data_IF_295090817251
#
_entry.id   IF_295090817251
#
_cell.length_a   1.000
_cell.length_b   1.000
_cell.length_c   1.000
_cell.angle_alpha   90.00
_cell.angle_beta   90.00
_cell.angle_gamma   90.00
#
_symmetry.space_group_name_H-M   'P 1'
#
loop_
_entity.id
_entity.type
_entity.pdbx_description
1 polymer ?
#
# COMPACT_ATOMS: atom_id res chain seq x y z
N UNK A 1 4.60 -0.19 -0.36
CA UNK A 1 3.93 -1.19 0.43
C UNK A 1 2.94 -1.79 -0.57
N UNK A 2 3.23 -3.13 -0.95
CA UNK A 2 2.84 -4.43 -1.10
C UNK A 2 3.46 -5.12 -0.27
N UNK A 3 4.70 -5.13 0.14
CA UNK A 3 5.38 -5.90 0.83
C UNK A 3 5.44 -6.37 2.43
N UNK A 4 5.08 -5.34 3.29
CA UNK A 4 3.86 -5.45 4.22
C UNK A 4 2.35 -5.76 4.64
N UNK A 5 1.95 -6.43 3.87
CA UNK A 5 0.46 -7.14 3.65
C UNK A 5 0.99 -8.19 4.79
N UNK A 6 1.70 -9.18 4.84
CA UNK A 6 2.63 -10.20 5.60
C UNK A 6 3.35 -10.25 6.78
N UNK A 7 3.48 -8.88 7.36
CA UNK A 7 4.53 -8.42 8.60
C UNK A 7 3.76 -9.09 9.92
N UNK A 8 4.31 -9.58 10.90
CA UNK A 8 3.82 -9.72 12.18
C UNK A 8 2.74 -8.40 12.76
N UNK A 9 1.87 -9.07 13.29
CA UNK A 9 0.67 -8.05 14.25
C UNK A 9 0.13 -7.00 13.00
N UNK A 10 0.02 -7.65 11.69
CA UNK A 10 -0.91 -7.09 11.05
C UNK A 10 -1.97 -7.92 10.32
N UNK A 11 -3.53 -7.75 10.71
CA UNK A 11 -4.35 -8.34 10.09
C UNK A 11 -5.43 -7.83 8.96
N UNK A 12 -5.04 -8.84 8.00
CA UNK A 12 -5.58 -8.95 6.87
C UNK A 12 -7.15 -9.30 6.80
N UNK A 13 -8.38 -8.37 6.35
CA UNK A 13 -9.49 -9.33 5.80
C UNK A 13 -9.74 -8.78 4.48
N UNK A 14 -10.85 -9.94 3.75
CA UNK A 14 -11.21 -9.92 2.73
C UNK A 14 -12.42 -8.92 2.56
N UNK A 15 -12.55 -7.56 2.49
CA UNK A 15 -13.39 -6.41 2.28
C UNK A 15 -14.27 -6.84 0.91
N UNK A 16 -14.29 -7.32 0.06
CA UNK A 16 -15.08 -7.31 -1.23
C UNK A 16 -14.29 -7.18 -2.34
N UNK A 17 -15.17 -7.08 -3.47
CA UNK A 17 -15.34 -6.83 -4.57
C UNK A 17 -15.67 -5.53 -4.56
N UNK A 18 -14.85 -5.03 -5.69
CA UNK A 18 -14.87 -3.16 -5.74
C UNK A 18 -14.91 -3.19 -7.23
N UNK A 19 -15.89 -2.88 -8.20
CA UNK A 19 -15.76 -2.06 -9.41
C UNK A 19 -15.63 -1.03 -9.44
N UNK A 20 -14.38 -0.48 -10.23
CA UNK A 20 -14.43 0.73 -10.41
C UNK A 20 -15.74 1.44 -11.46
N UNK A 21 -16.26 2.32 -11.38
CA UNK A 21 -17.17 2.96 -12.35
C UNK A 21 -17.18 4.16 -13.99
N UNK A 22 -15.20 3.97 -13.54
CA UNK A 22 -14.96 4.88 -14.35
C UNK A 22 -14.04 4.08 -15.21
N UNK A 23 -13.00 2.98 -14.97
CA UNK A 23 -12.23 2.30 -15.73
C UNK A 23 -12.41 0.85 -16.12
N UNK A 24 -13.61 0.75 -15.16
CA UNK A 24 -14.34 -0.94 -15.38
C UNK A 24 -13.27 -1.71 -14.55
N UNK A 25 -12.21 -1.71 -14.47
CA UNK A 25 -11.49 -2.02 -13.55
C UNK A 25 -12.32 -2.86 -12.36
N UNK A 26 -11.63 -3.99 -11.75
CA UNK A 26 -12.66 -5.04 -10.82
C UNK A 26 -11.44 -5.11 -10.01
N UNK A 27 -11.12 -5.06 -8.39
CA UNK A 27 -10.27 -5.21 -7.55
C UNK A 27 -11.11 -6.11 -6.10
N UNK A 28 -10.21 -6.79 -5.86
CA UNK A 28 -10.09 -7.22 -4.42
C UNK A 28 -9.33 -6.39 -3.80
N UNK A 29 -10.85 -5.85 -1.98
CA UNK A 29 -10.34 -4.53 -1.86
C UNK A 29 -9.99 -6.16 -0.22
N UNK A 30 -9.24 -5.21 0.26
CA UNK A 30 -8.18 -5.77 1.33
C UNK A 30 -8.37 -4.97 2.55
N UNK A 31 -9.01 -4.49 3.88
CA UNK A 31 -9.29 -4.30 4.94
C UNK A 31 -7.81 -4.73 5.85
N UNK A 32 -7.25 -3.91 6.17
CA UNK A 32 -5.79 -3.49 6.73
C UNK A 32 -5.97 -3.12 8.26
N UNK A 33 -6.18 -3.77 9.51
CA UNK A 33 -5.75 -3.27 10.79
C UNK A 33 -4.46 -3.96 11.18
N UNK A 34 -3.94 -2.99 12.28
CA UNK A 34 -2.58 -3.23 13.07
C UNK A 34 -2.92 -4.11 14.29
N UNK A 35 -2.64 -5.16 15.22
CA UNK A 35 -3.03 -5.48 16.54
C UNK A 35 -1.99 -5.95 17.13
N UNK A 36 -1.93 -4.64 18.27
CA UNK A 36 -0.64 -4.77 19.29
C UNK A 36 0.53 -4.19 19.13
N UNK A 37 0.98 -3.78 17.84
CA UNK A 37 1.99 -3.16 16.94
C UNK A 37 1.64 -1.64 16.68
N UNK A 38 2.84 -0.97 16.83
CA UNK A 38 3.15 0.55 16.30
C UNK A 38 2.48 1.46 17.55
N UNK A 39 2.81 2.73 16.80
CA UNK A 39 2.43 4.21 18.03
C UNK A 39 1.01 3.81 17.57
N UNK A 40 0.32 3.50 16.10
CA UNK A 40 -0.71 3.88 16.03
C UNK A 40 -1.79 2.66 15.28
N UNK A 41 -2.28 2.04 16.67
CA UNK A 41 -3.17 0.62 16.88
C UNK A 41 -4.58 0.83 15.73
N UNK A 42 -4.93 2.06 16.27
CA UNK A 42 -6.61 2.47 15.61
C UNK A 42 -5.95 3.25 14.17
N UNK A 43 -4.82 3.05 13.12
CA UNK A 43 -4.69 3.19 12.09
C UNK A 43 -5.68 2.06 10.84
N UNK A 44 -6.96 2.40 9.78
CA UNK A 44 -6.84 1.69 9.49
C UNK A 44 -6.57 2.04 7.92
N UNK A 45 -6.79 1.04 7.06
CA UNK A 45 -6.40 1.18 5.70
C UNK A 45 -7.08 0.00 4.74
N UNK A 46 -7.20 0.42 3.72
CA UNK A 46 -8.38 -0.78 2.49
C UNK A 46 -7.42 -0.69 1.37
N UNK A 47 -6.34 -1.45 1.11
CA UNK A 47 -5.98 -2.17 0.05
C UNK A 47 -6.15 -2.46 -1.64
N UNK A 48 -6.51 -2.34 -2.56
CA UNK A 48 -7.16 -2.56 -3.86
C UNK A 48 -6.16 -3.05 -4.32
N UNK A 49 -6.37 -4.60 -4.57
CA UNK A 49 -5.66 -5.32 -5.96
C UNK A 49 -6.42 -5.12 -7.08
N UNK A 50 -5.78 -4.93 -8.15
CA UNK A 50 -6.56 -5.60 -9.28
C UNK A 50 -6.47 -6.82 -9.71
N UNK A 51 -7.74 -7.37 -10.27
CA UNK A 51 -7.84 -9.11 -10.26
C UNK A 51 -6.91 -9.70 -11.81
N UNK A 52 -6.70 -8.73 -12.82
CA UNK A 52 -6.10 -8.88 -13.85
C UNK A 52 -4.88 -8.83 -14.07
N UNK A 53 -4.38 -8.44 -13.08
CA UNK A 53 -3.00 -8.26 -13.09
C UNK A 53 -2.21 -8.38 -11.78
N UNK A 54 -2.83 -8.56 -10.61
CA UNK A 54 -2.51 -8.88 -9.36
C UNK A 54 -1.62 -7.84 -8.77
N UNK A 55 -1.45 -6.48 -9.26
CA UNK A 55 -1.07 -5.70 -8.50
C UNK A 55 -1.59 -4.21 -7.46
N UNK A 56 -1.37 -3.65 -6.88
CA UNK A 56 -1.93 -3.04 -5.79
C UNK A 56 -2.11 -1.33 -6.49
N UNK A 57 -3.61 -1.03 -6.55
CA UNK A 57 -3.63 0.14 -7.64
C UNK A 57 -3.90 1.35 -6.75
N UNK A 58 -4.89 1.14 -5.74
CA UNK A 58 -5.42 2.03 -4.74
C UNK A 58 -5.23 1.95 -3.55
N UNK A 59 -4.95 2.72 -2.61
CA UNK A 59 -5.26 2.60 -1.73
C UNK A 59 -5.89 3.59 -0.97
N UNK A 60 -6.31 3.68 0.39
CA UNK A 60 -7.55 4.19 1.30
C UNK A 60 -6.98 4.23 2.65
N UNK A 61 -6.95 5.43 3.47
CA UNK A 61 -5.98 5.34 5.03
C UNK A 61 -7.34 6.25 5.82
N UNK A 62 -7.41 5.59 6.97
CA UNK A 62 -7.94 6.55 8.14
C UNK A 62 -7.27 6.38 8.95
N UNK A 63 -6.67 7.62 9.47
CA UNK A 63 -5.52 7.17 10.87
C UNK A 63 -6.56 7.60 11.66
N UNK A 64 -5.91 6.91 13.46
CA UNK A 64 -6.56 7.28 14.65
C UNK A 64 -6.68 8.84 14.74
N UNK A 65 -7.98 8.98 15.40
CA UNK A 65 -7.79 10.65 15.54
C UNK A 65 -9.41 11.29 14.03
N UNK A 66 -8.43 11.04 12.90
CA UNK A 66 -9.11 11.53 11.35
C UNK A 66 -10.38 10.96 11.81
N UNK A 67 -11.26 12.66 10.83
CA UNK A 67 -12.59 12.08 11.20
C UNK A 67 -12.99 11.60 9.36
N UNK A 68 -13.88 10.85 8.92
CA UNK A 68 -14.16 10.18 7.72
C UNK A 68 -15.07 11.17 6.80
N UNK A 69 -14.21 10.86 5.57
CA UNK A 69 -14.16 9.78 4.36
C UNK A 69 -12.52 9.32 4.98
N UNK A 70 -12.17 8.05 4.37
CA UNK A 70 -10.53 7.88 4.02
C UNK A 70 -10.08 8.51 3.21
N UNK A 71 -8.82 8.68 3.08
CA UNK A 71 -8.11 9.50 2.04
C UNK A 71 -7.47 8.33 1.39
N UNK A 72 -7.98 8.60 -0.22
CA UNK A 72 -7.31 8.19 -1.40
C UNK A 72 -6.00 8.02 -1.86
N UNK A 73 -5.69 7.20 -1.99
CA UNK A 73 -3.89 7.60 -3.33
C UNK A 73 -3.83 6.51 -4.18
N UNK A 74 -3.52 7.08 -4.90
CA UNK A 74 -3.51 5.89 -6.15
C UNK A 74 -1.72 5.18 -6.09
N UNK A 75 -1.71 3.91 -6.70
CA UNK A 75 -0.33 2.94 -7.23
C UNK A 75 0.00 2.41 -8.44
N UNK A 76 1.12 3.41 -9.24
CA UNK A 76 1.29 3.68 -10.48
C UNK A 76 2.39 3.15 -11.07
N UNK A 77 2.63 3.47 -12.06
CA UNK A 77 4.02 3.45 -12.43
C UNK A 77 4.53 2.20 -12.40
N UNK A 78 4.39 0.73 -11.79
CA UNK A 78 4.83 -0.47 -11.28
C UNK A 78 5.60 -0.52 -12.46
N UNK A 79 7.06 -1.04 -11.61
CA UNK A 79 8.54 -1.28 -13.08
C UNK A 79 8.97 -2.75 -12.17
N UNK A 80 9.50 -3.75 -12.84
CA UNK A 80 10.20 -4.89 -12.26
C UNK A 80 11.37 -4.79 -11.98
N UNK A 81 12.21 -5.00 -10.64
CA UNK A 81 12.97 -4.98 -10.59
C UNK A 81 14.05 -5.67 -9.68
N UNK A 82 14.69 -6.75 -10.02
CA UNK A 82 15.48 -8.13 -9.56
C UNK A 82 14.03 -8.98 -9.13
N UNK A 83 13.13 -9.05 -10.02
CA UNK A 83 12.12 -9.73 -9.70
C UNK A 83 10.62 -9.52 -8.38
N UNK A 84 11.56 -7.98 -7.70
CA UNK A 84 10.27 -7.58 -7.16
C UNK A 84 9.62 -6.48 -7.85
N UNK A 85 8.19 -5.94 -7.93
CA UNK A 85 7.64 -4.70 -7.80
C UNK A 85 7.02 -3.67 -7.46
N UNK A 86 7.92 -2.52 -7.61
CA UNK A 86 7.82 -1.19 -7.13
C UNK A 86 6.99 -0.06 -8.03
N UNK A 87 5.88 0.22 -7.56
CA UNK A 87 5.29 1.37 -8.05
C UNK A 87 6.01 2.54 -7.77
N UNK A 88 6.19 3.38 -8.79
CA UNK A 88 6.91 4.83 -9.27
C UNK A 88 6.47 5.78 -9.07
N UNK A 89 5.14 5.84 -8.90
CA UNK A 89 3.92 6.90 -8.62
C UNK A 89 3.01 6.78 -7.65
N UNK A 90 2.83 7.82 -7.34
CA UNK A 90 1.66 7.79 -6.33
C UNK A 90 0.78 9.10 -6.13
N UNK A 91 -0.73 9.23 -6.26
CA UNK A 91 -1.26 10.68 -6.68
C UNK A 91 -2.31 10.46 -5.56
N UNK A 92 -2.63 11.52 -4.71
CA UNK A 92 -4.04 12.43 -4.19
C UNK A 92 -3.94 13.71 -4.55
N UNK A 93 -5.43 14.01 -5.34
CA UNK A 93 -5.64 15.14 -5.62
C UNK A 93 -4.35 16.02 -6.69
N UNK A 94 -4.24 17.04 -6.54
CA UNK A 94 -3.07 17.91 -7.37
C UNK A 94 -1.68 16.99 -6.53
N UNK A 95 -1.58 16.36 -5.67
CA UNK A 95 -0.19 15.93 -5.02
C UNK A 95 0.24 14.29 -5.72
N UNK A 96 1.43 14.44 -6.67
CA UNK A 96 1.99 13.46 -6.73
C UNK A 96 3.70 13.07 -6.38
N UNK A 97 3.44 11.79 -5.89
CA UNK A 97 5.64 11.49 -5.29
C UNK A 97 5.70 10.46 -6.50
N UNK A 98 6.80 10.83 -6.53
CA UNK A 98 7.59 10.03 -7.98
C UNK A 98 8.68 9.60 -7.35
N UNK A 99 8.79 7.97 -7.09
CA UNK A 99 10.26 7.22 -7.24
C UNK A 99 11.07 6.82 -7.71
N UNK A 100 12.08 7.10 -8.42
CA UNK A 100 12.72 6.96 -9.39
C UNK A 100 14.35 6.46 -9.30
N UNK A 101 15.41 5.81 -10.12
CA UNK A 101 16.43 5.20 -9.77
C UNK A 101 16.33 4.07 -8.64
N UNK A 102 15.13 3.02 -8.61
CA UNK A 102 15.34 2.00 -7.89
C UNK A 102 16.56 1.14 -8.18
N UNK A 103 17.17 0.62 -7.23
CA UNK A 103 17.52 -0.48 -7.03
C UNK A 103 17.36 -1.27 -6.08
N UNK A 104 17.49 -3.17 -6.49
CA UNK A 104 17.26 -3.44 -5.61
C UNK A 104 18.60 -4.24 -4.73
N UNK A 105 19.04 -4.12 -3.38
CA UNK A 105 20.19 -4.94 -2.53
C UNK A 105 19.96 -6.31 -2.25
N UNK A 106 20.77 -7.09 -2.44
CA UNK A 106 20.86 -8.60 -1.89
C UNK A 106 21.02 -8.72 -0.38
N UNK A 107 21.39 -7.80 0.29
CA UNK A 107 21.45 -7.53 2.02
C UNK A 107 20.99 -5.96 2.14
N UNK A 108 20.90 -6.02 3.47
CA UNK A 108 20.27 -4.65 4.16
C UNK A 108 21.86 -3.92 4.29
N UNK A 109 22.32 -3.07 4.49
CA UNK A 109 23.57 -2.27 5.09
C UNK A 109 23.49 -2.47 6.41
N UNK A 110 24.01 -3.01 7.54
CA UNK A 110 24.20 -3.35 8.62
C UNK A 110 24.46 -1.76 9.67
N UNK A 111 25.11 -1.28 8.93
CA UNK A 111 25.33 0.20 9.43
C UNK A 111 24.66 1.22 8.93
N UNK A 112 23.45 1.10 8.45
CA UNK A 112 22.42 2.54 7.96
C UNK A 112 21.05 2.08 9.00
N UNK A 113 20.85 0.94 9.62
CA UNK A 113 19.46 1.10 10.74
C UNK A 113 20.32 0.57 11.59
N UNK A 114 20.59 1.81 12.52
CA UNK A 114 21.09 1.51 14.14
C UNK A 114 19.64 1.45 14.56
N UNK A 115 19.03 1.06 15.69
CA UNK A 115 18.10 1.27 16.73
C UNK A 115 18.58 2.70 17.19
N UNK A 116 17.32 3.43 17.47
CA UNK A 116 17.77 4.87 18.15
C UNK A 116 17.60 4.67 19.23
#
# INVERSE_FOLDING_TARGET
MPYKLRDPGVTLKYDGEVKDSTTAAVYDRLALSFENVGMTPGDRYWVYVNRANHRVEKWEHLLQGMPPPPVPWTWEGWEEHDGLWFPTAHKNGNRTLYTRAVETAAEAKPKEFTAP
#
